data_IF_320413797748
#
_entry.id   IF_320413797748
#
_cell.length_a   1.000
_cell.length_b   1.000
_cell.length_c   1.000
_cell.angle_alpha   90.00
_cell.angle_beta   90.00
_cell.angle_gamma   90.00
#
_symmetry.space_group_name_H-M   'P 1'
#
loop_
_entity.id
_entity.type
_entity.pdbx_description
1 polymer ?
#
# COMPACT_ATOMS: atom_id res chain seq x y z
N UNK A 1 -3.25 10.33 -17.23
CA UNK A 1 -2.94 10.15 -15.53
C UNK A 1 -3.38 9.02 -14.69
N UNK A 2 -2.35 8.17 -14.03
CA UNK A 2 -3.48 6.95 -13.23
C UNK A 2 -3.28 7.51 -11.95
N UNK A 3 -4.23 7.38 -11.41
CA UNK A 3 -4.66 7.61 -9.58
C UNK A 3 -3.98 6.53 -9.10
N UNK A 4 -3.36 6.70 -8.24
CA UNK A 4 -2.38 5.93 -7.26
C UNK A 4 -3.28 6.12 -5.94
N UNK A 5 -2.80 5.22 -4.73
CA UNK A 5 -3.03 5.27 -3.33
C UNK A 5 -1.90 4.92 -2.61
N UNK A 6 -1.51 5.13 -1.80
CA UNK A 6 -0.88 4.82 -0.39
C UNK A 6 -1.11 4.24 0.46
N UNK A 7 -0.97 2.50 0.84
CA UNK A 7 -1.30 2.11 1.54
C UNK A 7 -2.83 1.84 1.24
N UNK A 8 -3.37 1.21 0.29
CA UNK A 8 -4.83 0.93 -0.06
C UNK A 8 -5.81 -0.08 0.76
N UNK A 9 -5.42 -0.94 1.32
CA UNK A 9 -5.80 -1.88 2.50
C UNK A 9 -5.92 -1.06 4.09
N UNK A 10 -5.38 0.02 4.12
CA UNK A 10 -5.00 1.06 5.69
C UNK A 10 -6.62 1.20 6.01
N UNK A 11 -7.74 0.80 4.76
CA UNK A 11 -9.40 0.69 5.57
C UNK A 11 -9.48 -0.04 6.08
N UNK A 12 -9.05 -1.12 6.14
CA UNK A 12 -9.19 -1.97 7.32
C UNK A 12 -9.11 -2.11 8.71
N UNK A 13 -9.59 -2.21 9.47
CA UNK A 13 -9.75 -2.36 11.53
C UNK A 13 -8.42 -2.54 11.47
N UNK A 14 -7.80 -2.07 12.84
CA UNK A 14 -6.65 -2.70 13.29
C UNK A 14 -6.64 -4.07 14.07
N UNK A 15 -6.36 -4.90 14.12
CA UNK A 15 -5.90 -6.18 14.79
C UNK A 15 -6.33 -6.24 16.07
N UNK A 16 -5.19 -5.27 16.69
CA UNK A 16 -5.30 -5.24 18.14
C UNK A 16 -6.29 -4.08 18.72
N UNK A 17 -6.69 -4.30 20.06
CA UNK A 17 -7.59 -2.77 20.43
C UNK A 17 -6.75 -1.47 20.48
N UNK A 18 -5.38 -1.74 20.65
CA UNK A 18 -4.21 -0.73 21.25
C UNK A 18 -3.65 0.35 20.06
N UNK A 19 -3.81 -0.36 19.00
CA UNK A 19 -3.57 -0.20 17.66
C UNK A 19 -4.28 1.03 17.24
N UNK A 20 -5.41 0.64 17.21
CA UNK A 20 -6.53 1.73 16.91
C UNK A 20 -6.44 3.37 17.49
N UNK A 21 -5.38 3.20 18.58
CA UNK A 21 -5.21 4.49 19.40
C UNK A 21 -4.20 5.49 18.87
N UNK A 22 -3.49 4.69 17.98
CA UNK A 22 -2.18 4.94 17.37
C UNK A 22 -2.41 5.09 15.20
N UNK A 23 -3.45 4.38 15.41
CA UNK A 23 -3.80 3.95 13.65
C UNK A 23 -3.97 5.54 12.96
N UNK A 24 -4.19 6.44 13.40
CA UNK A 24 -4.38 7.70 12.63
C UNK A 24 -3.10 7.96 12.08
N UNK A 25 -2.08 7.79 12.96
CA UNK A 25 -0.80 7.97 11.75
C UNK A 25 -0.19 6.66 11.02
N UNK A 26 -0.89 5.68 10.77
CA UNK A 26 -0.78 4.54 9.92
C UNK A 26 -1.95 4.59 9.01
N UNK A 27 -2.85 5.09 8.99
CA UNK A 27 -4.31 5.03 8.91
C UNK A 27 -3.66 5.77 7.14
N UNK A 28 -4.05 5.21 5.65
CA UNK A 28 -3.90 6.18 4.44
C UNK A 28 -5.29 6.43 4.04
N UNK A 29 -5.75 5.36 4.14
CA UNK A 29 -7.41 5.02 3.33
C UNK A 29 -8.62 4.81 3.98
N UNK A 30 -9.75 5.21 4.22
CA UNK A 30 -11.24 5.02 5.04
C UNK A 30 -12.08 4.48 3.90
N UNK A 31 -11.89 4.21 2.75
CA UNK A 31 -12.55 3.36 2.07
C UNK A 31 -12.49 2.14 1.51
N UNK A 32 -13.14 1.66 1.17
CA UNK A 32 -12.52 -0.07 0.58
C UNK A 32 -12.57 0.11 -0.54
N UNK A 33 -11.77 -1.41 -1.23
CA UNK A 33 -10.86 -1.22 -2.64
C UNK A 33 -12.09 -0.81 -4.13
N UNK A 34 -13.04 -1.28 -3.49
CA UNK A 34 -14.41 -1.31 -4.92
C UNK A 34 -14.42 0.28 -5.29
N UNK A 35 -15.00 0.47 -3.62
CA UNK A 35 -14.71 1.85 -3.26
C UNK A 35 -14.01 3.40 -4.42
N UNK A 36 -12.43 2.73 -4.01
CA UNK A 36 -11.61 3.31 -4.18
C UNK A 36 -11.48 3.47 -5.89
N UNK A 37 -11.33 1.87 -6.52
CA UNK A 37 -11.65 2.11 -8.02
C UNK A 37 -13.00 2.45 -8.74
N UNK A 38 -13.81 2.37 -8.15
CA UNK A 38 -15.68 2.74 -9.06
C UNK A 38 -15.59 4.12 -8.66
N UNK A 39 -15.61 4.62 -7.79
CA UNK A 39 -16.30 6.32 -7.57
C UNK A 39 -14.61 6.55 -7.77
N UNK A 40 -13.54 6.68 -7.27
CA UNK A 40 -12.48 7.48 -7.45
C UNK A 40 -11.78 6.97 -8.25
N UNK A 41 -12.00 6.58 -9.43
CA UNK A 41 -11.05 5.78 -10.68
C UNK A 41 -9.83 5.84 -10.35
N UNK A 42 -9.26 4.81 -9.18
CA UNK A 42 -8.09 4.15 -8.53
C UNK A 42 -7.81 3.48 -9.34
N UNK A 43 -6.41 3.40 -10.26
CA UNK A 43 -6.01 2.03 -11.01
C UNK A 43 -4.63 1.71 -10.57
N UNK A 44 -4.09 2.17 -9.53
CA UNK A 44 -3.16 1.62 -8.76
C UNK A 44 -3.20 1.65 -7.05
N UNK A 45 -2.71 0.37 -6.76
CA UNK A 45 -3.31 -0.01 -5.27
C UNK A 45 -1.91 -0.70 -4.64
N UNK A 46 -0.99 0.09 -3.41
CA UNK A 46 -0.27 -0.39 -2.95
C UNK A 46 -1.13 -1.17 -1.40
N UNK A 47 -0.30 -2.49 -1.79
CA UNK A 47 -0.65 -3.50 -0.90
C UNK A 47 0.76 -3.04 0.32
N UNK A 48 0.01 -3.48 1.40
CA UNK A 48 1.48 -3.68 2.16
C UNK A 48 1.49 -4.83 3.16
N UNK A 49 2.82 -5.35 3.31
CA UNK A 49 2.72 -7.09 3.46
C UNK A 49 4.04 -7.09 4.59
N UNK A 50 3.64 -7.74 6.03
CA UNK A 50 4.75 -8.17 6.44
C UNK A 50 4.25 -9.40 7.11
N UNK A 51 5.15 -10.30 7.04
CA UNK A 51 5.47 -11.51 8.19
C UNK A 51 5.14 -11.79 9.04
N UNK A 52 4.50 -12.53 10.24
CA UNK A 52 4.32 -12.57 11.49
C UNK A 52 5.54 -13.48 11.84
N UNK A 53 5.02 -13.76 13.06
CA UNK A 53 6.26 -14.72 13.73
C UNK A 53 6.11 -16.30 13.40
N UNK A 54 4.66 -16.49 13.04
CA UNK A 54 4.85 -17.63 12.16
C UNK A 54 4.70 -17.80 10.46
N UNK A 55 5.22 -16.44 10.11
CA UNK A 55 5.45 -16.28 8.79
C UNK A 55 4.25 -16.38 7.74
N UNK A 56 3.35 -16.54 8.76
CA UNK A 56 1.72 -15.89 7.59
C UNK A 56 1.74 -14.39 7.55
N UNK A 57 1.68 -13.91 5.88
CA UNK A 57 1.59 -12.97 5.34
C UNK A 57 0.26 -11.87 5.96
N UNK A 58 0.39 -10.90 6.30
CA UNK A 58 -0.22 -9.70 7.31
C UNK A 58 0.03 -8.36 6.81
N UNK A 59 -1.26 -7.59 6.36
CA UNK A 59 -1.61 -6.77 6.30
C UNK A 59 -0.94 -5.51 7.19
N UNK A 60 0.16 -5.02 6.86
CA UNK A 60 1.02 -3.50 7.98
C UNK A 60 0.79 -2.51 7.48
N UNK A 61 1.48 -1.42 8.06
CA UNK A 61 1.70 -0.30 7.78
C UNK A 61 2.51 0.58 9.05
N UNK A 62 3.53 0.72 9.00
CA UNK A 62 4.32 1.06 10.31
C UNK A 62 3.87 0.03 11.74
N UNK A 63 3.98 0.25 13.00
CA UNK A 63 4.10 -0.66 14.00
C UNK A 63 2.14 -1.14 13.99
N UNK A 64 1.13 -0.68 12.86
CA UNK A 64 -0.59 -1.01 12.80
C UNK A 64 -0.58 -2.56 11.80
N UNK A 65 -1.01 -3.13 12.10
CA UNK A 65 -1.56 -4.42 11.40
C UNK A 65 -2.95 -4.23 11.48
N UNK A 66 -3.89 -4.32 10.23
CA UNK A 66 -4.94 -4.60 9.59
C UNK A 66 -5.50 -5.83 9.38
N UNK A 67 -6.90 -5.95 9.24
CA UNK A 67 -7.36 -7.39 9.06
C UNK A 67 -7.84 -7.94 9.97
N UNK A 68 -8.77 -7.57 11.07
CA UNK A 68 -9.10 -7.88 12.49
C UNK A 68 -10.01 -8.92 12.32
N UNK A 69 -9.83 -10.20 12.58
CA UNK A 69 -10.86 -11.70 12.36
C UNK A 69 -10.34 -11.87 10.64
N UNK A 70 -9.29 -11.93 10.33
CA UNK A 70 -8.98 -12.55 8.92
C UNK A 70 -7.50 -13.56 9.39
N UNK A 71 -7.88 -14.42 10.23
CA UNK A 71 -6.66 -15.73 10.17
C UNK A 71 -6.30 -16.34 8.82
N UNK A 72 -6.91 -16.18 8.10
CA UNK A 72 -6.20 -17.33 6.55
C UNK A 72 -5.76 -16.40 5.64
N UNK A 73 -5.87 -14.81 5.74
CA UNK A 73 -5.76 -13.54 4.90
C UNK A 73 -6.50 -13.68 3.37
N UNK A 74 -7.85 -13.53 3.76
CA UNK A 74 -8.76 -14.12 2.60
C UNK A 74 -9.18 -12.77 2.02
N UNK A 75 -9.08 -11.42 3.16
CA UNK A 75 -9.49 -10.14 2.94
C UNK A 75 -8.66 -9.75 1.61
N UNK A 76 -7.33 -9.58 1.52
CA UNK A 76 -7.00 -8.75 0.75
C UNK A 76 -6.85 -9.81 -1.20
N UNK A 77 -6.95 -11.12 -0.83
CA UNK A 77 -7.18 -12.49 -1.96
C UNK A 77 -8.66 -12.08 -2.73
N UNK A 78 -9.60 -11.69 -1.59
CA UNK A 78 -11.03 -11.16 -2.51
C UNK A 78 -10.77 -10.20 -3.19
N UNK A 79 -10.25 -8.68 -2.63
CA UNK A 79 -9.90 -7.78 -3.09
C UNK A 79 -8.86 -8.17 -4.69
N UNK A 80 -8.15 -8.47 -4.56
CA UNK A 80 -7.15 -9.03 -5.53
C UNK A 80 -8.06 -9.89 -6.93
N UNK A 81 -8.35 -10.75 -6.26
CA UNK A 81 -9.79 -11.82 -7.55
C UNK A 81 -10.77 -10.48 -8.08
N UNK A 82 -11.57 -9.82 -7.18
CA UNK A 82 -11.93 -8.83 -7.49
C UNK A 82 -11.27 -7.71 -8.66
N UNK A 83 -10.02 -7.38 -8.24
CA UNK A 83 -9.44 -6.10 -8.90
C UNK A 83 -9.03 -6.90 -10.55
N UNK A 84 -8.59 -8.08 -10.18
CA UNK A 84 -8.08 -9.12 -11.71
C UNK A 84 -9.23 -8.97 -12.51
N UNK A 85 -10.43 -9.39 -12.05
CA UNK A 85 -11.84 -9.35 -13.12
C UNK A 85 -11.93 -8.38 -13.69
N UNK A 86 -11.37 -7.13 -12.87
CA UNK A 86 -11.20 -5.76 -13.77
C UNK A 86 -10.08 -5.41 -15.10
N UNK A 87 -8.98 -6.03 -15.00
CA UNK A 87 -7.76 -6.86 -15.62
C UNK A 87 -7.23 -4.75 -15.56
N UNK A 88 -7.77 -3.95 -15.58
CA UNK A 88 -7.21 -2.28 -15.69
C UNK A 88 -6.14 -1.64 -15.01
N UNK A 89 -5.53 -2.29 -14.08
CA UNK A 89 -4.87 -1.89 -12.46
C UNK A 89 -3.63 -2.24 -12.19
N UNK A 90 -3.07 -1.55 -11.49
CA UNK A 90 -1.69 -1.57 -11.04
C UNK A 90 -1.80 -2.32 -9.56
N UNK A 91 -1.22 -3.29 -8.91
CA UNK A 91 -0.62 -3.57 -7.66
C UNK A 91 0.25 -3.35 -7.18
N UNK A 92 1.23 -2.38 -6.50
CA UNK A 92 2.06 -2.24 -5.69
C UNK A 92 2.66 -3.32 -4.20
N UNK A 93 2.94 -4.06 -4.39
CA UNK A 93 3.34 -4.93 -3.30
C UNK A 93 4.71 -4.86 -2.42
N UNK A 94 4.23 -3.71 -1.25
CA UNK A 94 5.40 -3.56 -0.39
C UNK A 94 5.71 -4.57 0.30
N UNK A 95 7.19 -4.71 0.89
CA UNK A 95 7.46 -5.94 2.20
C UNK A 95 7.44 -4.21 3.01
N UNK A 96 6.80 -4.28 4.36
CA UNK A 96 6.50 -3.38 5.07
C UNK A 96 7.65 -4.06 6.73
N UNK A 97 8.87 -3.52 6.52
CA UNK A 97 9.87 -3.96 7.35
C UNK A 97 9.77 -3.04 8.98
N UNK A 98 9.93 -3.74 9.88
CA UNK A 98 9.98 -3.11 10.54
C UNK A 98 10.90 -2.21 11.35
N UNK A 99 12.06 -2.66 11.37
CA UNK A 99 13.15 -2.13 11.50
C UNK A 99 14.56 -3.19 10.74
N UNK A 100 15.63 -1.95 10.45
CA UNK A 100 16.83 -2.72 9.62
C UNK A 100 17.39 -4.24 10.24
N UNK A 101 17.65 -4.18 11.36
CA UNK A 101 17.79 -5.59 11.92
C UNK A 101 17.12 -6.36 11.65
N UNK A 102 15.79 -6.78 11.18
CA UNK A 102 14.54 -7.76 11.28
C UNK A 102 14.63 -8.23 9.90
N UNK A 103 15.75 -7.88 8.89
CA UNK A 103 15.57 -8.05 7.19
C UNK A 103 16.18 -9.72 7.50
N UNK A 104 15.62 -10.39 7.38
CA UNK A 104 16.31 -12.12 7.23
C UNK A 104 15.97 -12.23 5.79
N UNK A 105 16.83 -13.00 5.48
CA UNK A 105 17.08 -13.86 4.08
C UNK A 105 16.06 -14.38 3.92
N UNK A 106 15.79 -15.45 4.26
CA UNK A 106 14.36 -15.83 4.68
C UNK A 106 13.19 -15.27 4.09
N UNK A 107 12.95 -14.31 5.04
CA UNK A 107 11.54 -13.18 4.32
C UNK A 107 11.65 -12.54 3.43
N UNK A 108 12.62 -12.35 3.23
CA UNK A 108 13.27 -11.67 1.43
C UNK A 108 12.70 -12.75 0.52
N UNK A 109 13.09 -13.89 0.80
CA UNK A 109 12.46 -15.21 -0.51
C UNK A 109 11.10 -15.66 -0.46
N UNK A 110 10.73 -15.69 1.09
CA UNK A 110 9.30 -15.79 1.36
C UNK A 110 8.29 -15.02 0.33
N UNK A 111 8.99 -13.04 1.16
CA UNK A 111 8.17 -12.25 0.09
C UNK A 111 8.02 -12.38 -1.53
N UNK A 112 9.37 -12.96 -2.16
CA UNK A 112 9.43 -13.02 -3.56
C UNK A 112 8.18 -14.56 -3.94
N UNK A 113 8.48 -14.92 -3.28
CA UNK A 113 7.62 -16.70 -3.54
C UNK A 113 5.89 -16.10 -3.40
N UNK A 114 5.92 -15.12 -2.79
CA UNK A 114 4.29 -14.57 -2.45
C UNK A 114 4.10 -13.76 -3.75
N UNK A 115 4.84 -12.74 -3.93
CA UNK A 115 4.43 -12.08 -5.39
C UNK A 115 4.67 -12.94 -6.86
N UNK A 116 5.09 -13.96 -6.97
CA UNK A 116 5.42 -15.00 -7.61
C UNK A 116 3.84 -15.45 -7.73
N UNK A 117 3.44 -15.47 -6.72
CA UNK A 117 2.01 -16.35 -6.11
C UNK A 117 0.61 -15.40 -6.77
N UNK A 118 1.29 -13.89 -6.93
CA UNK A 118 0.19 -12.98 -6.78
C UNK A 118 0.38 -13.42 -8.51
N UNK A 119 1.33 -12.86 -9.29
CA UNK A 119 1.51 -12.79 -10.58
C UNK A 119 0.40 -14.05 -11.32
N UNK A 120 1.05 -15.41 -10.77
CA UNK A 120 0.35 -16.46 -11.42
C UNK A 120 -1.48 -16.37 -11.42
N UNK A 121 -1.92 -16.19 -9.76
CA UNK A 121 -2.99 -16.47 -9.58
C UNK A 121 -3.85 -15.04 -9.97
N UNK A 122 -3.54 -13.84 -10.12
CA UNK A 122 -3.81 -12.23 -10.88
C UNK A 122 -3.49 -11.68 -12.06
N UNK A 123 -3.09 -12.95 -13.36
CA UNK A 123 -2.47 -12.55 -14.28
C UNK A 123 -3.25 -11.42 -15.49
N UNK A 124 -4.33 -10.85 -14.70
CA UNK A 124 -4.51 -9.09 -15.40
C UNK A 124 -4.38 -8.31 -14.60
N UNK A 125 -3.37 -8.88 -13.29
CA UNK A 125 -3.02 -7.36 -12.43
C UNK A 125 -1.63 -6.85 -12.95
N UNK A 126 -1.43 -5.87 -13.36
CA UNK A 126 -0.03 -5.03 -13.42
C UNK A 126 0.83 -5.58 -11.79
N UNK A 127 1.43 -6.55 -11.25
CA UNK A 127 2.19 -6.47 -9.93
C UNK A 127 3.93 -5.48 -10.86
N UNK A 128 4.19 -4.84 -8.72
CA UNK A 128 5.67 -4.74 -8.74
C UNK A 128 5.88 -4.79 -7.40
N UNK A 129 6.63 -5.43 -6.99
CA UNK A 129 7.15 -5.76 -5.49
C UNK A 129 7.93 -4.75 -4.99
N UNK A 130 8.20 -4.54 -3.89
CA UNK A 130 9.35 -3.67 -2.91
C UNK A 130 9.67 -3.55 -1.83
N UNK A 131 10.32 -2.86 -1.24
CA UNK A 131 10.22 -2.59 0.22
C UNK A 131 10.30 -1.05 1.03
N UNK A 132 9.79 -0.70 2.05
CA UNK A 132 9.46 0.40 2.48
C UNK A 132 10.83 1.01 3.02
N UNK A 133 11.62 0.75 3.40
CA UNK A 133 13.22 1.02 3.83
C UNK A 133 14.15 1.47 3.01
N UNK A 134 13.84 1.08 1.92
CA UNK A 134 15.43 1.07 1.19
C UNK A 134 15.28 1.16 -0.14
N UNK A 135 15.76 1.18 -0.81
CA UNK A 135 15.94 1.06 -2.51
C UNK A 135 15.74 -0.66 -2.95
N UNK A 136 14.65 -0.18 -3.03
CA UNK A 136 14.01 -2.00 -3.27
C UNK A 136 13.96 -2.19 -4.34
N UNK A 137 14.10 -1.83 -5.61
CA UNK A 137 14.61 -1.97 -6.71
C UNK A 137 15.69 -3.00 -6.77
N UNK A 138 16.27 -2.96 -6.18
CA UNK A 138 18.15 -3.35 -6.11
C UNK A 138 17.66 -4.96 -5.60
N UNK A 139 16.12 -5.27 -5.01
CA UNK A 139 16.46 -6.19 -4.65
C UNK A 139 15.23 -7.32 -4.99
N UNK A 140 14.67 -6.63 -5.70
CA UNK A 140 12.96 -7.46 -6.32
C UNK A 140 13.30 -6.99 -7.72
N UNK A 141 13.30 -7.73 -8.75
CA UNK A 141 13.13 -7.45 -10.04
C UNK A 141 12.58 -8.42 -10.74
N UNK A 142 11.25 -7.64 -10.82
CA UNK A 142 10.06 -7.74 -11.27
C UNK A 142 9.37 -7.31 -12.62
N UNK A 143 10.45 -6.49 -13.31
CA UNK A 143 10.29 -5.60 -14.66
C UNK A 143 10.05 -3.88 -14.13
N UNK A 144 9.94 -3.84 -15.43
CA UNK A 144 9.80 -2.45 -15.64
C UNK A 144 8.52 -1.43 -14.31
N UNK A 145 8.78 -0.83 -13.57
CA UNK A 145 7.59 -0.17 -12.46
C UNK A 145 7.46 0.68 -13.41
N UNK A 146 6.01 1.42 -13.23
CA UNK A 146 5.84 2.73 -13.82
C UNK A 146 5.92 3.60 -12.73
N UNK A 147 6.89 5.44 -13.54
CA UNK A 147 7.01 6.08 -12.20
C UNK A 147 5.92 6.65 -11.58
N UNK A 148 6.35 6.44 -10.74
CA UNK A 148 5.11 7.12 -9.53
C UNK A 148 5.63 8.49 -8.92
N UNK A 149 4.89 9.47 -9.54
CA UNK A 149 5.14 11.03 -7.98
C UNK A 149 4.41 10.51 -6.63
N UNK A 150 5.30 10.41 -5.46
CA UNK A 150 5.18 10.03 -4.23
C UNK A 150 4.13 11.49 -3.54
N UNK A 151 2.93 12.09 -3.35
CA UNK A 151 2.68 12.96 -2.90
C UNK A 151 1.96 12.57 -1.67
N UNK A 152 2.23 12.68 -0.57
CA UNK A 152 1.77 12.31 0.69
C UNK A 152 2.89 12.53 1.43
N UNK A 153 2.09 12.57 2.94
CA UNK A 153 2.86 13.09 4.07
C UNK A 153 4.39 12.96 4.58
N UNK A 154 4.50 11.35 4.21
CA UNK A 154 5.46 10.81 4.86
C UNK A 154 7.18 11.36 3.89
N UNK A 155 6.60 11.61 2.28
CA UNK A 155 7.70 12.41 1.85
C UNK A 155 8.03 14.06 1.51
N UNK A 156 7.03 14.36 2.43
CA UNK A 156 7.00 15.76 2.18
C UNK A 156 8.95 16.14 3.14
N UNK A 157 9.26 16.84 2.20
CA UNK A 157 10.13 17.45 3.29
C UNK A 157 9.76 18.55 4.00
N UNK A 158 10.70 18.84 5.38
CA UNK A 158 10.42 19.86 5.99
C UNK A 158 9.72 19.87 7.09
N UNK A 159 7.89 19.63 6.65
CA UNK A 159 6.80 19.12 7.60
C UNK A 159 6.72 17.86 7.73
N UNK A 160 7.85 16.72 7.39
CA UNK A 160 7.58 15.02 7.54
C UNK A 160 7.13 15.10 8.97
N UNK A 161 7.29 15.41 10.00
CA UNK A 161 7.40 14.96 11.03
C UNK A 161 5.81 15.56 11.74
N UNK A 162 5.27 15.93 11.05
CA UNK A 162 3.82 16.39 11.06
C UNK A 162 3.00 15.65 10.48
N UNK A 163 3.22 15.99 8.97
CA UNK A 163 2.48 15.01 8.11
C UNK A 163 2.98 13.93 7.74
N UNK A 164 3.54 13.05 8.36
CA UNK A 164 4.15 11.62 8.20
C UNK A 164 3.26 11.08 9.25
N UNK A 165 3.09 11.52 10.25
CA UNK A 165 1.89 11.13 11.56
C UNK A 165 0.54 11.29 11.80
N UNK A 166 0.27 12.39 10.67
CA UNK A 166 -1.29 12.47 10.29
C UNK A 166 -1.03 12.53 9.13
N UNK A 167 -1.42 11.40 8.26
CA UNK A 167 -1.48 11.47 7.03
C UNK A 167 -3.23 12.21 6.05
N UNK A 168 -4.06 11.89 7.23
CA UNK A 168 -5.48 12.49 7.10
C UNK A 168 -5.04 14.16 7.09
N UNK A 169 -4.03 14.55 8.00
CA UNK A 169 -4.40 16.15 7.81
C UNK A 169 -3.68 16.52 6.48
N UNK A 170 -2.59 16.35 5.75
CA UNK A 170 -1.73 16.17 5.03
C UNK A 170 -2.67 16.42 3.37
N UNK A 171 -3.36 15.46 3.59
CA UNK A 171 -4.79 15.05 2.05
C UNK A 171 -5.70 16.24 2.23
N UNK A 172 -6.46 16.64 3.61
CA UNK A 172 -7.09 17.29 3.67
C UNK A 172 -6.89 19.21 3.23
N UNK A 173 -5.24 18.92 3.61
CA UNK A 173 -4.99 20.25 2.97
C UNK A 173 -4.15 20.67 1.66
N UNK A 174 -4.00 19.30 1.09
CA UNK A 174 -3.23 19.50 0.13
C UNK A 174 -3.89 18.76 -1.30
N UNK A 175 -4.84 17.78 -0.98
CA UNK A 175 -5.02 16.46 -2.45
C UNK A 175 -5.57 17.81 -3.45
N UNK A 176 -6.58 18.73 -2.94
CA UNK A 176 -7.58 18.91 -4.04
C UNK A 176 -6.42 19.93 -5.10
N UNK A 177 -5.18 20.79 -4.59
CA UNK A 177 -4.71 21.07 -5.37
C UNK A 177 -3.39 20.19 -5.79
N UNK A 178 -2.77 18.75 -5.08
CA UNK A 178 -2.37 17.67 -5.84
C UNK A 178 -3.26 17.31 -7.13
N UNK A 179 -4.29 17.05 -7.29
CA UNK A 179 -5.33 16.26 -7.89
C UNK A 179 -5.61 17.75 -9.51
N UNK A 180 -5.43 18.36 -8.92
CA UNK A 180 -5.69 19.75 -10.23
C UNK A 180 -4.44 19.85 -10.67
N UNK A 181 -3.27 20.23 -10.09
CA UNK A 181 -2.19 19.95 -10.96
C UNK A 181 -1.81 18.57 -11.55
N UNK A 182 -2.25 17.85 -11.03
CA UNK A 182 -1.72 16.16 -12.03
C UNK A 182 -0.05 16.17 -11.82
N UNK A 183 0.50 15.33 -12.38
CA UNK A 183 1.64 14.78 -12.58
C UNK A 183 1.94 14.29 -14.26
N UNK A 184 3.04 14.89 -14.28
CA UNK A 184 4.32 14.57 -15.94
C UNK A 184 4.04 12.64 -15.46
N UNK A 185 4.21 12.09 -14.69
CA UNK A 185 4.59 10.78 -14.32
C UNK A 185 3.79 10.01 -14.63
N UNK A 186 4.11 8.57 -14.71
CA UNK A 186 2.64 7.66 -14.93
C UNK A 186 1.30 7.27 -13.58
N UNK A 187 1.90 7.41 -12.77
CA UNK A 187 1.18 7.31 -11.70
C UNK A 187 1.07 8.30 -10.66
N UNK A 188 0.14 8.88 -10.27
CA UNK A 188 0.14 9.88 -8.76
C UNK A 188 -0.57 9.02 -7.65
N UNK A 189 0.68 8.76 -6.60
CA UNK A 189 -0.04 8.28 -5.68
C UNK A 189 -0.46 9.39 -4.45
N UNK A 190 -1.47 9.50 -4.04
CA UNK A 190 -2.45 10.04 -2.46
C UNK A 190 -2.09 9.03 -1.46
N UNK A 191 -2.67 9.45 -0.47
CA UNK A 191 -3.39 9.62 0.42
C UNK A 191 -4.85 9.82 0.77
N UNK A 192 -5.72 9.14 0.88
CA UNK A 192 -7.00 9.71 1.50
C UNK A 192 -7.89 10.23 0.14
N UNK A 193 -7.98 9.26 -0.60
CA UNK A 193 -8.58 9.21 -2.22
C UNK A 193 -9.86 10.21 -2.15
N UNK A 194 -10.47 10.24 -1.44
CA UNK A 194 -12.33 10.36 -1.06
C UNK A 194 -12.21 12.32 -0.57
N UNK A 195 -11.05 12.78 -0.18
CA UNK A 195 -10.86 14.04 0.26
C UNK A 195 -10.06 14.58 -1.14
#
# INVERSE_FOLDING_TARGET
>A
MVIGIHNSWSYLWPVKWWMRLIAFAARCQRVDIRTQYLKYGVRCFDLRIRFDDDFIPIIAHGPVVYGHNDPDGENYFKDLRWLNVKGDCYVRVIHEVRTKKQYHYGEIRRFQDLCGIFKECFPSIQFWCGRNLYDWKKDYDFGDDPICEETYGSVIKGKKWLYGWWPWLYAVTHNKAIKAKGTYKDILLIDYVDI
#
